data_IF_514433579441
#
_entry.id   IF_514433579441
#
_cell.length_a   1.000
_cell.length_b   1.000
_cell.length_c   1.000
_cell.angle_alpha   90.00
_cell.angle_beta   90.00
_cell.angle_gamma   90.00
#
_symmetry.space_group_name_H-M   'P 1'
#
loop_
_entity.id
_entity.type
_entity.pdbx_description
1 polymer ?
#
# COMPACT_ATOMS: atom_id res chain seq x y z
N UNK A 1 -1.33 -11.58 8.92
CA UNK A 1 -0.30 -12.48 8.37
C UNK A 1 -0.78 -12.43 6.76
N UNK A 2 -1.17 -11.82 5.75
CA UNK A 2 -1.96 -12.98 4.48
C UNK A 2 -0.91 -13.61 4.15
N UNK A 3 -2.12 -14.90 3.87
CA UNK A 3 -0.87 -16.44 3.05
C UNK A 3 -1.37 -16.45 2.07
N UNK A 4 -1.70 -15.52 1.52
CA UNK A 4 -2.27 -15.96 -0.03
C UNK A 4 -2.13 -14.07 -0.63
N UNK A 5 -1.25 -13.97 -1.76
CA UNK A 5 -1.41 -13.01 -3.18
C UNK A 5 -3.11 -12.77 -3.15
N UNK A 6 -3.84 -13.61 -3.49
CA UNK A 6 -5.28 -13.38 -3.92
C UNK A 6 -5.71 -13.13 -2.23
N UNK A 7 -5.53 -13.60 -1.18
CA UNK A 7 -6.02 -12.84 0.23
C UNK A 7 -6.06 -11.53 0.11
N UNK A 8 -4.99 -10.87 0.17
CA UNK A 8 -4.78 -9.44 0.00
C UNK A 8 -5.50 -8.87 -0.88
N UNK A 9 -5.64 -9.44 -2.14
CA UNK A 9 -6.69 -8.94 -3.37
C UNK A 9 -8.10 -8.95 -2.70
N UNK A 10 -8.21 -9.77 -1.85
CA UNK A 10 -9.71 -9.61 -1.33
C UNK A 10 -10.12 -8.86 -0.35
N UNK A 11 -8.97 -8.79 0.60
CA UNK A 11 -9.20 -7.76 1.54
C UNK A 11 -9.56 -5.86 1.36
N UNK A 12 -8.66 -5.86 -0.23
CA UNK A 12 -9.12 -4.16 -0.78
C UNK A 12 -10.08 -4.32 -1.44
N UNK A 13 -11.02 -5.24 -1.98
CA UNK A 13 -12.14 -5.18 -2.46
C UNK A 13 -13.06 -5.73 -1.58
N UNK A 14 -13.08 -6.28 -0.35
CA UNK A 14 -13.71 -6.01 0.48
C UNK A 14 -14.20 -4.52 1.80
N UNK A 15 -13.32 -4.05 1.71
CA UNK A 15 -12.59 -2.95 1.98
C UNK A 15 -13.14 -1.23 1.47
N UNK A 16 -12.91 -1.61 0.14
CA UNK A 16 -13.87 -0.39 -0.87
C UNK A 16 -15.45 -0.88 -0.76
N UNK A 17 -16.06 -2.18 -0.89
CA UNK A 17 -17.29 -2.41 -0.37
C UNK A 17 -17.90 -2.36 0.67
N UNK A 18 -17.39 -2.17 1.59
CA UNK A 18 -17.66 -1.83 3.06
C UNK A 18 -17.37 -0.07 2.87
N UNK A 19 -16.78 0.64 2.07
CA UNK A 19 -16.69 1.77 2.13
C UNK A 19 -17.86 2.53 0.96
N UNK A 20 -18.63 1.63 0.18
CA UNK A 20 -19.50 2.13 -0.71
C UNK A 20 -20.56 1.88 0.03
N UNK A 21 -20.43 0.97 1.33
CA UNK A 21 -21.96 0.94 2.18
C UNK A 21 -21.64 1.75 3.32
N UNK A 22 -21.25 2.09 3.77
CA UNK A 22 -20.60 2.93 4.76
C UNK A 22 -20.93 2.10 5.89
N UNK A 23 -20.27 1.32 5.52
CA UNK A 23 -20.13 0.16 6.68
C UNK A 23 -19.17 0.41 7.69
N UNK A 24 -19.24 -0.33 8.97
CA UNK A 24 -18.27 0.06 9.78
C UNK A 24 -17.13 -0.98 9.38
N UNK A 25 -15.58 -0.29 10.13
CA UNK A 25 -14.43 -0.70 9.65
C UNK A 25 -13.78 -0.67 11.06
N UNK A 26 -12.99 -2.18 10.44
CA UNK A 26 -12.17 -2.04 11.98
C UNK A 26 -10.61 -1.12 11.67
N UNK A 27 -10.41 -1.73 12.71
CA UNK A 27 -8.73 -0.41 12.41
C UNK A 27 -7.87 -0.52 11.14
N UNK A 28 -7.59 -1.94 11.30
CA UNK A 28 -7.00 -2.15 9.70
C UNK A 28 -7.55 -1.94 8.40
N UNK A 29 -8.97 -1.95 8.63
CA UNK A 29 -9.41 -1.54 7.31
C UNK A 29 -9.85 -0.52 7.06
N UNK A 30 -9.75 0.67 8.16
CA UNK A 30 -9.20 2.04 7.88
C UNK A 30 -8.36 2.14 7.38
N UNK A 31 -6.92 2.02 7.96
CA UNK A 31 -6.27 2.51 7.31
C UNK A 31 -6.09 1.64 5.94
N UNK A 32 -6.53 1.10 5.43
CA UNK A 32 -7.09 0.32 3.87
C UNK A 32 -7.67 1.28 3.20
N UNK A 33 -8.61 1.52 3.94
CA UNK A 33 -9.49 2.77 3.47
C UNK A 33 -8.81 4.35 3.26
N UNK A 34 -8.34 4.46 3.73
CA UNK A 34 -7.45 5.72 4.04
C UNK A 34 -6.22 5.70 2.42
N UNK A 35 -6.00 4.78 2.17
CA UNK A 35 -5.01 4.35 1.51
C UNK A 35 -5.69 4.52 -0.21
N UNK A 36 -6.85 3.43 -0.09
CA UNK A 36 -8.01 3.60 -1.09
C UNK A 36 -8.09 5.02 -1.80
N UNK A 37 -8.52 5.57 -0.40
CA UNK A 37 -9.09 7.34 -1.02
C UNK A 37 -7.66 8.21 -1.02
N UNK A 38 -6.14 7.60 -0.82
CA UNK A 38 -5.08 8.95 -1.40
C UNK A 38 -5.31 7.97 -2.96
N UNK A 39 -5.65 6.73 -3.59
CA UNK A 39 -5.26 6.57 -4.58
C UNK A 39 -6.72 6.78 -5.13
N UNK A 40 -6.95 7.53 -6.14
CA UNK A 40 -8.30 7.44 -7.02
C UNK A 40 -8.16 6.43 -8.17
N UNK A 41 -6.80 6.49 -9.01
CA UNK A 41 -6.44 5.76 -10.03
C UNK A 41 -7.09 4.58 -9.77
N UNK A 42 -6.79 3.32 -8.83
CA UNK A 42 -6.94 2.38 -8.40
C UNK A 42 -7.99 2.13 -8.00
N UNK A 43 -9.20 3.23 -7.78
CA UNK A 43 -10.90 2.57 -7.35
C UNK A 43 -11.15 2.06 -9.46
N UNK A 44 -10.77 2.67 -10.39
CA UNK A 44 -11.85 1.27 -11.45
C UNK A 44 -11.56 -0.21 -10.86
N UNK A 45 -10.22 -0.28 -10.88
CA UNK A 45 -9.97 -1.79 -10.68
C UNK A 45 -11.03 -2.46 -9.26
N UNK A 46 -10.57 -1.42 -8.56
CA UNK A 46 -11.72 -1.96 -7.07
C UNK A 46 -13.21 -2.06 -7.42
N UNK A 47 -13.90 -1.31 -8.47
CA UNK A 47 -15.19 -1.16 -8.60
C UNK A 47 -15.14 -2.96 -9.53
N UNK A 48 -14.45 -3.16 -10.43
CA UNK A 48 -14.75 -4.59 -10.95
C UNK A 48 -14.69 -5.65 -10.61
N UNK A 49 -14.48 -5.22 -9.05
CA UNK A 49 -14.65 -6.28 -7.94
C UNK A 49 -13.55 -7.73 -7.92
N UNK A 50 -13.99 -9.02 -8.28
CA UNK A 50 -13.42 -10.28 -8.18
C UNK A 50 -12.51 -10.36 -9.54
N UNK A 51 -13.22 -9.53 -10.90
CA UNK A 51 -12.44 -9.94 -12.01
C UNK A 51 -11.22 -8.85 -11.72
N UNK A 52 -10.73 -8.49 -11.12
CA UNK A 52 -9.10 -7.54 -10.55
C UNK A 52 -8.64 -8.81 -9.74
N UNK A 53 -9.09 -9.51 -9.49
CA UNK A 53 -7.93 -10.39 -8.54
C UNK A 53 -7.35 -11.43 -10.05
N UNK A 54 -7.76 -11.62 -10.39
CA UNK A 54 -7.38 -12.63 -11.71
C UNK A 54 -6.42 -11.69 -12.85
N UNK A 55 -6.54 -10.72 -12.78
CA UNK A 55 -5.37 -9.37 -13.38
C UNK A 55 -3.95 -9.89 -12.94
N UNK A 56 -3.17 -10.49 -13.98
CA UNK A 56 -1.68 -10.36 -13.76
C UNK A 56 -0.89 -8.84 -14.22
N UNK A 57 -0.06 -8.38 -13.04
CA UNK A 57 0.43 -6.77 -13.02
C UNK A 57 1.90 -8.19 -12.79
N UNK A 58 2.40 -8.40 -13.98
CA UNK A 58 3.90 -9.01 -14.49
C UNK A 58 4.62 -7.57 -14.47
N UNK A 59 5.85 -7.21 -13.89
CA UNK A 59 6.96 -6.49 -14.53
C UNK A 59 7.10 -6.12 -15.39
N UNK A 60 6.82 -7.31 -16.54
CA UNK A 60 7.37 -7.27 -18.49
C UNK A 60 6.73 -6.51 -19.00
N UNK A 61 5.41 -5.81 -18.30
CA UNK A 61 3.79 -5.58 -18.85
C UNK A 61 4.26 -3.89 -18.29
N UNK A 62 5.16 -3.33 -17.97
CA UNK A 62 5.43 -2.32 -17.20
C UNK A 62 4.23 -1.48 -16.74
N UNK A 63 3.94 -2.09 -15.80
CA UNK A 63 2.85 -1.56 -14.70
C UNK A 63 2.79 -2.26 -13.65
N UNK A 64 2.97 -1.19 -12.83
CA UNK A 64 2.90 -0.81 -11.44
C UNK A 64 2.09 -1.65 -10.50
N UNK A 65 2.11 -3.05 -10.11
CA UNK A 65 1.01 -3.75 -9.65
C UNK A 65 0.10 -2.96 -8.17
N UNK A 66 -0.76 -2.46 -8.83
CA UNK A 66 -1.32 -1.80 -7.20
C UNK A 66 -1.65 -2.10 -6.15
N UNK A 67 -1.59 -3.70 -5.74
CA UNK A 67 -1.61 -4.20 -4.89
C UNK A 67 -0.69 -4.06 -3.91
N UNK A 68 0.75 -4.54 -5.16
CA UNK A 68 1.75 -4.35 -4.19
C UNK A 68 1.93 -2.66 -3.71
N UNK A 69 2.17 -2.11 -4.55
CA UNK A 69 2.15 -0.23 -4.35
C UNK A 69 1.15 0.18 -2.80
N UNK A 70 0.09 -0.14 -2.91
CA UNK A 70 -1.00 -0.09 -1.68
C UNK A 70 -0.17 -0.76 -0.31
N UNK A 71 -0.11 -1.96 -0.57
CA UNK A 71 0.54 -2.77 0.24
C UNK A 71 1.99 -2.40 0.78
N UNK A 72 2.89 -1.75 0.52
CA UNK A 72 3.81 -0.77 0.64
C UNK A 72 3.23 -0.05 1.96
N UNK A 73 2.01 0.77 0.95
CA UNK A 73 1.50 2.00 2.46
C UNK A 73 1.14 1.51 3.28
N UNK A 74 0.64 0.67 3.72
CA UNK A 74 0.29 0.17 4.39
C UNK A 74 1.30 -0.55 5.81
N UNK A 75 2.38 -0.98 4.98
CA UNK A 75 4.00 -1.36 5.43
C UNK A 75 4.58 -0.67 6.08
N UNK A 76 4.91 0.93 5.18
CA UNK A 76 5.68 2.08 5.60
C UNK A 76 4.82 2.30 7.15
N UNK A 77 3.21 2.43 7.19
CA UNK A 77 2.52 2.76 8.10
C UNK A 77 2.64 2.01 9.63
N UNK A 78 2.49 0.59 9.71
CA UNK A 78 3.16 -0.07 10.48
C UNK A 78 4.50 -0.43 10.64
N UNK A 79 5.27 -0.19 9.66
CA UNK A 79 7.03 0.52 10.66
C UNK A 79 6.77 1.74 11.15
N UNK A 80 6.69 3.09 10.59
CA UNK A 80 6.21 4.23 11.55
C UNK A 80 5.54 3.76 12.88
N UNK A 81 4.51 3.47 12.93
CA UNK A 81 3.83 3.59 14.15
C UNK A 81 4.43 2.13 15.07
N UNK A 82 4.96 1.46 14.55
CA UNK A 82 6.01 0.18 15.86
C UNK A 82 7.77 0.80 15.73
N UNK A 83 7.57 1.87 15.25
CA UNK A 83 9.55 2.69 15.19
C UNK A 83 10.13 1.38 14.97
N UNK A 84 9.88 0.74 13.75
CA UNK A 84 10.65 0.14 13.43
C UNK A 84 11.32 -0.29 11.62
N UNK A 85 12.79 -0.15 11.63
CA UNK A 85 13.86 0.30 12.19
C UNK A 85 13.27 1.71 13.12
N UNK A 86 14.18 1.68 14.47
CA UNK A 86 14.34 2.60 15.19
C UNK A 86 14.64 4.24 14.95
N UNK A 87 13.97 5.30 15.29
CA UNK A 87 13.63 6.34 14.10
C UNK A 87 13.01 6.93 13.05
N UNK A 88 12.49 5.30 12.52
CA UNK A 88 11.50 5.79 11.13
C UNK A 88 10.78 6.78 11.51
N UNK A 89 9.65 6.51 12.72
CA UNK A 89 8.33 6.79 13.45
C UNK A 89 8.92 8.81 13.16
N UNK A 90 10.03 9.39 13.20
CA UNK A 90 10.58 10.65 13.71
C UNK A 90 10.64 11.38 11.65
N UNK A 91 11.05 10.89 11.30
CA UNK A 91 11.13 10.65 9.84
C UNK A 91 9.96 10.82 9.22
N UNK A 92 8.97 9.96 9.19
CA UNK A 92 7.98 10.12 8.93
C UNK A 92 7.33 11.07 9.26
N UNK A 93 7.22 11.50 10.76
CA UNK A 93 6.37 12.52 10.91
C UNK A 93 7.14 13.89 10.49
N UNK A 94 8.59 14.16 10.16
CA UNK A 94 8.68 15.18 9.89
C UNK A 94 8.32 14.96 8.05
N UNK A 95 8.73 14.13 7.30
CA UNK A 95 8.28 14.39 6.16
C UNK A 95 6.44 14.55 5.73
N UNK A 96 5.68 13.50 6.14
CA UNK A 96 4.24 14.11 6.67
C UNK A 96 4.24 15.67 6.95
N UNK A 97 4.86 16.47 7.72
CA UNK A 97 4.65 17.76 7.81
C UNK A 97 4.87 18.99 7.13
N UNK A 98 6.51 18.27 5.72
CA UNK A 98 6.70 18.89 4.73
C UNK A 98 5.70 19.16 4.18
N UNK A 99 5.47 17.47 3.30
CA UNK A 99 4.74 17.33 2.17
C UNK A 99 3.26 16.60 2.09
N UNK A 100 2.71 16.56 3.04
CA UNK A 100 1.73 15.58 3.43
C UNK A 100 1.74 14.08 3.31
N UNK A 101 0.53 13.39 3.89
CA UNK A 101 0.74 12.22 3.87
C UNK A 101 1.13 10.75 2.89
N UNK A 102 0.21 11.38 1.46
CA UNK A 102 0.47 10.74 0.06
C UNK A 102 2.00 11.19 -0.52
N UNK A 103 2.47 12.77 -0.10
CA UNK A 103 4.02 12.62 -0.89
C UNK A 103 4.82 12.46 0.16
N UNK A 104 4.81 12.00 0.97
CA UNK A 104 5.47 11.90 2.56
C UNK A 104 5.86 10.24 2.16
N UNK A 105 4.66 9.40 2.20
CA UNK A 105 4.68 8.10 2.13
C UNK A 105 5.11 7.56 0.84
N UNK A 106 5.21 8.66 -0.73
CA UNK A 106 5.81 7.92 -2.18
C UNK A 106 7.02 7.79 -1.92
N UNK A 107 7.45 9.06 -1.36
CA UNK A 107 9.17 9.51 -1.13
C UNK A 107 10.03 8.41 -0.16
N UNK A 108 9.23 8.06 0.45
CA UNK A 108 9.57 7.22 1.49
C UNK A 108 9.63 5.66 0.95
N UNK A 109 8.71 5.41 0.14
CA UNK A 109 8.43 3.73 -0.55
C UNK A 109 9.15 3.89 -1.89
N UNK A 110 9.82 5.05 -2.32
CA UNK A 110 10.99 5.51 -3.56
C UNK A 110 12.10 4.39 -3.66
N UNK A 111 12.45 5.59 -2.09
CA UNK A 111 13.49 4.68 -1.43
C UNK A 111 14.02 3.76 -0.97
N UNK A 112 12.80 3.20 -0.33
CA UNK A 112 12.50 1.48 -0.20
C UNK A 112 13.12 0.95 -1.55
N UNK A 113 12.09 1.31 -2.67
CA UNK A 113 12.43 0.57 -3.56
C UNK A 113 13.59 0.54 -4.28
N UNK A 114 14.41 1.31 -4.09
CA UNK A 114 15.82 1.84 -4.35
C UNK A 114 16.73 0.47 -3.63
N UNK A 115 16.49 0.60 -2.36
CA UNK A 115 17.27 -0.25 -1.27
C UNK A 115 17.27 -1.72 -1.58
N UNK A 116 15.52 -2.32 -1.79
CA UNK A 116 15.77 -3.65 -2.19
C UNK A 116 15.97 -3.48 -3.56
N UNK A 117 15.84 -3.15 -4.31
CA UNK A 117 16.64 -3.77 -5.43
C UNK A 117 17.80 -3.27 -6.01
N UNK A 118 18.76 -2.55 -5.18
CA UNK A 118 20.58 -2.46 -4.89
C UNK A 118 20.86 -3.67 -3.80
N UNK A 119 20.12 -4.39 -2.90
CA UNK A 119 20.30 -5.18 -2.07
C UNK A 119 20.20 -6.66 -2.70
N UNK A 120 19.32 -6.63 -3.62
CA UNK A 120 18.96 -7.94 -5.08
C UNK A 120 19.95 -8.11 -5.74
N UNK A 121 20.68 -6.88 -6.30
CA UNK A 121 21.66 -7.31 -6.99
C UNK A 121 23.02 -7.58 -6.08
N UNK A 122 23.02 -7.18 -5.03
CA UNK A 122 24.31 -7.00 -4.32
C UNK A 122 24.11 -8.90 -3.75
N UNK A 123 23.61 -9.13 -3.72
CA UNK A 123 23.20 -10.70 -3.88
C UNK A 123 23.18 -11.61 -4.58
N UNK A 124 23.08 -11.01 -6.01
CA UNK A 124 23.56 -11.99 -6.75
C UNK A 124 24.89 -12.12 -7.21
#
# INVERSE_FOLDING_TARGET
MFQSRDEVRQVYLKVWQKMQGQSLLEPMEAIIADIIQLHPEYHPLLKVGESATQKDFSPENGQTNPFLHMGMHITLREQSASDRPAGIQDIYQKLVQQKGIHDAEHAMIECLGEVLWTAQRMNA
#
